data_IF_408700116145
#
_entry.id   IF_408700116145
#
_cell.length_a   1.000
_cell.length_b   1.000
_cell.length_c   1.000
_cell.angle_alpha   90.00
_cell.angle_beta   90.00
_cell.angle_gamma   90.00
#
_symmetry.space_group_name_H-M   'P 1'
#
loop_
_entity.id
_entity.type
_entity.pdbx_description
1 polymer ?
#
# COMPACT_ATOMS: atom_id res chain seq x y z
N UNK A 1 1.44 -8.79 -31.59
CA UNK A 1 2.40 -9.82 -32.32
C UNK A 1 3.25 -9.22 -33.27
N UNK A 2 4.26 -9.46 -32.67
CA UNK A 2 5.49 -8.62 -34.07
C UNK A 2 5.85 -9.85 -35.40
N UNK A 3 5.88 -8.97 -36.12
CA UNK A 3 7.04 -10.21 -36.73
C UNK A 3 8.69 -10.10 -36.68
N UNK A 4 9.41 -9.56 -35.48
CA UNK A 4 10.66 -9.13 -34.84
C UNK A 4 10.64 -10.17 -33.40
N UNK A 5 11.75 -10.70 -33.26
CA UNK A 5 12.61 -11.64 -32.23
C UNK A 5 11.57 -10.49 -30.70
N UNK A 6 10.69 -10.48 -30.22
CA UNK A 6 10.16 -9.53 -28.77
C UNK A 6 11.33 -10.07 -27.59
N UNK A 7 11.84 -10.80 -27.46
CA UNK A 7 13.23 -11.34 -26.61
C UNK A 7 14.11 -10.45 -26.93
N UNK A 8 14.71 -10.63 -28.30
CA UNK A 8 15.54 -9.78 -28.25
C UNK A 8 15.68 -8.42 -28.33
N UNK A 9 14.45 -7.69 -28.84
CA UNK A 9 13.75 -6.03 -28.73
C UNK A 9 14.03 -6.09 -26.86
N UNK A 10 13.18 -6.76 -26.45
CA UNK A 10 13.30 -6.73 -24.79
C UNK A 10 14.49 -6.26 -24.23
N UNK A 11 15.36 -7.24 -24.73
CA UNK A 11 16.73 -7.31 -23.99
C UNK A 11 17.82 -5.86 -24.40
N UNK A 12 17.07 -5.36 -26.00
CA UNK A 12 18.12 -4.02 -26.66
C UNK A 12 17.42 -2.83 -25.57
N UNK A 13 16.12 -3.26 -25.46
CA UNK A 13 15.61 -1.68 -25.13
C UNK A 13 15.90 -1.89 -23.59
N UNK A 14 15.68 -2.47 -22.83
CA UNK A 14 16.50 -3.00 -21.25
C UNK A 14 17.91 -2.24 -21.62
N UNK A 15 18.80 -2.30 -22.36
CA UNK A 15 20.40 -2.06 -22.42
C UNK A 15 20.29 -0.50 -22.56
N UNK A 16 19.09 -0.16 -23.54
CA UNK A 16 19.25 1.21 -23.75
C UNK A 16 18.56 2.41 -23.15
N UNK A 17 17.76 1.52 -22.81
CA UNK A 17 16.38 3.06 -21.56
C UNK A 17 16.95 2.98 -20.29
N UNK A 18 18.02 1.59 -20.03
CA UNK A 18 17.89 1.14 -18.58
C UNK A 18 16.98 0.73 -17.76
N UNK A 19 17.06 -0.08 -16.82
CA UNK A 19 16.05 -0.41 -15.55
C UNK A 19 16.08 0.13 -14.68
N UNK A 20 15.13 1.17 -14.40
CA UNK A 20 15.28 2.27 -12.94
C UNK A 20 13.94 2.04 -12.34
N UNK A 21 13.91 1.27 -11.03
CA UNK A 21 13.05 0.91 -10.28
C UNK A 21 12.21 1.70 -9.47
N UNK A 22 13.15 3.10 -9.53
CA UNK A 22 12.63 4.66 -8.59
C UNK A 22 12.33 5.47 -9.71
N UNK A 23 11.31 6.43 -9.60
CA UNK A 23 10.86 7.66 -10.70
C UNK A 23 12.97 8.17 -11.07
N UNK A 24 12.58 8.49 -12.36
CA UNK A 24 13.99 9.79 -12.18
C UNK A 24 13.52 10.69 -13.66
N UNK A 25 13.70 11.73 -13.40
CA UNK A 25 14.06 13.01 -14.36
C UNK A 25 14.55 13.07 -15.59
N UNK A 26 14.56 12.75 -16.81
CA UNK A 26 15.05 12.84 -18.26
C UNK A 26 15.42 13.77 -18.34
N UNK A 27 16.42 14.62 -19.24
CA UNK A 27 16.90 14.89 -19.78
C UNK A 27 16.31 16.46 -20.01
N UNK A 28 15.01 15.89 -20.46
CA UNK A 28 13.81 17.35 -20.94
C UNK A 28 12.57 17.23 -20.19
N UNK A 29 13.24 17.10 -18.65
CA UNK A 29 12.18 17.31 -17.70
C UNK A 29 11.45 16.84 -17.44
N UNK A 30 11.15 15.08 -17.67
CA UNK A 30 9.88 14.17 -17.92
C UNK A 30 10.05 13.13 -16.82
N UNK A 31 9.18 12.90 -15.87
CA UNK A 31 9.67 11.77 -14.91
C UNK A 31 9.38 10.73 -15.58
N UNK A 32 10.17 9.76 -15.30
CA UNK A 32 10.14 8.27 -16.41
C UNK A 32 10.30 7.04 -14.81
N UNK A 33 10.11 5.59 -15.28
CA UNK A 33 10.24 4.84 -14.59
C UNK A 33 10.68 3.85 -15.28
N UNK A 34 10.94 2.52 -14.74
CA UNK A 34 11.12 1.57 -15.39
C UNK A 34 12.30 1.06 -16.55
N UNK A 35 11.32 0.62 -17.88
CA UNK A 35 12.51 0.74 -19.34
C UNK A 35 12.00 2.26 -19.97
N UNK A 36 11.97 3.22 -19.55
CA UNK A 36 11.75 4.09 -20.05
C UNK A 36 10.07 4.66 -20.39
N UNK A 37 9.58 4.19 -19.15
CA UNK A 37 7.90 4.83 -18.96
C UNK A 37 8.08 6.04 -18.68
N UNK A 38 7.98 6.72 -19.48
CA UNK A 38 7.14 8.24 -19.37
C UNK A 38 6.11 8.49 -18.95
N UNK A 39 6.06 8.85 -17.45
CA UNK A 39 5.05 9.09 -16.21
C UNK A 39 4.12 10.57 -16.37
N UNK A 40 5.01 11.25 -16.81
CA UNK A 40 4.23 12.63 -17.08
C UNK A 40 3.24 12.21 -18.32
N UNK A 41 3.95 12.09 -19.50
CA UNK A 41 2.97 12.70 -20.58
C UNK A 41 2.16 11.22 -20.53
N UNK A 42 2.38 9.83 -20.22
CA UNK A 42 1.98 8.54 -20.43
C UNK A 42 1.60 7.90 -19.41
N UNK A 43 1.78 8.10 -18.18
CA UNK A 43 0.80 7.64 -17.07
C UNK A 43 1.10 6.02 -16.77
N UNK A 44 0.27 5.83 -16.27
CA UNK A 44 0.43 3.85 -15.70
C UNK A 44 -1.50 3.47 -16.82
N UNK A 45 -1.33 2.21 -17.11
CA UNK A 45 -2.50 2.15 -17.05
C UNK A 45 -3.45 1.78 -16.14
N UNK A 46 -4.52 1.21 -16.14
CA UNK A 46 -5.28 0.52 -15.29
C UNK A 46 -5.02 -1.35 -15.10
N UNK A 47 -4.55 -1.86 -15.70
CA UNK A 47 -3.55 -3.22 -15.25
C UNK A 47 -2.51 -2.61 -14.59
N UNK A 48 -1.97 -1.93 -15.26
CA UNK A 48 -0.43 -1.73 -14.09
C UNK A 48 -0.79 -1.14 -13.27
N UNK A 49 -1.99 -0.25 -12.63
CA UNK A 49 -2.20 -0.11 -11.44
C UNK A 49 -2.58 -1.21 -10.99
N UNK A 50 -3.26 -2.06 -11.17
CA UNK A 50 -3.86 -2.92 -10.07
C UNK A 50 -2.76 -4.33 -10.11
N UNK A 51 -1.64 -4.17 -10.93
CA UNK A 51 -0.65 -5.15 -10.48
C UNK A 51 0.02 -4.34 -9.38
N UNK A 52 -0.13 -3.21 -9.64
CA UNK A 52 1.25 -2.50 -8.14
C UNK A 52 0.30 -2.35 -7.12
N UNK A 53 -1.20 -2.25 -7.24
CA UNK A 53 -1.66 -2.63 -5.75
C UNK A 53 -1.88 -3.96 -5.64
N UNK A 54 -1.64 -5.30 -6.00
CA UNK A 54 -1.64 -6.09 -5.77
C UNK A 54 0.07 -6.59 -4.90
N UNK A 55 0.90 -5.90 -5.51
CA UNK A 55 2.15 -6.30 -4.59
C UNK A 55 2.32 -4.99 -3.59
N UNK A 56 1.92 -4.17 -3.61
CA UNK A 56 1.61 -3.10 -2.01
C UNK A 56 0.85 -3.92 -1.37
N UNK A 57 -0.19 -4.65 -1.38
CA UNK A 57 -1.05 -5.32 -0.32
C UNK A 57 -0.78 -6.21 -0.14
N UNK A 58 0.23 -7.05 -0.80
CA UNK A 58 1.34 -8.08 -0.36
C UNK A 58 2.17 -7.71 0.48
N UNK A 59 2.51 -6.86 0.42
CA UNK A 59 3.59 -5.45 1.42
C UNK A 59 3.52 -5.60 2.65
N UNK A 60 1.95 -5.31 2.45
CA UNK A 60 1.26 -4.69 3.80
C UNK A 60 1.03 -6.01 4.25
N UNK A 61 0.67 -7.23 3.99
CA UNK A 61 0.20 -8.45 4.89
C UNK A 61 1.50 -8.80 5.16
N UNK A 62 2.84 -8.96 4.94
CA UNK A 62 3.63 -9.28 5.15
C UNK A 62 4.74 -8.77 6.22
N UNK A 63 4.09 -7.17 5.97
CA UNK A 63 4.49 -6.28 7.53
C UNK A 63 3.65 -6.72 8.58
N UNK A 64 2.60 -7.33 8.53
CA UNK A 64 1.60 -7.70 9.64
C UNK A 64 2.00 -9.00 9.64
N UNK A 65 2.30 -10.08 9.37
CA UNK A 65 2.33 -11.13 9.58
C UNK A 65 4.18 -11.41 10.08
N UNK A 66 4.88 -10.49 9.97
CA UNK A 66 6.24 -10.29 10.77
C UNK A 66 6.13 -9.49 12.16
N UNK A 67 5.29 -9.34 11.94
CA UNK A 67 5.04 -8.25 13.43
C UNK A 67 3.82 -8.10 14.81
N UNK A 68 2.81 -8.52 13.52
CA UNK A 68 1.35 -8.45 14.42
C UNK A 68 0.46 -10.00 13.96
N UNK A 69 1.07 -10.93 14.01
CA UNK A 69 0.93 -12.02 13.46
C UNK A 69 -0.18 -12.48 13.85
N UNK A 70 -0.59 -12.01 15.31
CA UNK A 70 -2.20 -12.42 15.63
C UNK A 70 -3.14 -12.17 14.59
N UNK A 71 -2.83 -10.75 13.68
CA UNK A 71 -3.76 -10.38 12.80
C UNK A 71 -4.96 -11.06 11.77
N UNK A 72 -4.18 -12.31 11.77
CA UNK A 72 -5.00 -13.00 10.81
C UNK A 72 -6.41 -14.07 11.73
N UNK A 73 -6.35 -13.86 12.77
CA UNK A 73 -7.51 -14.66 13.80
C UNK A 73 -8.53 -13.13 14.35
N UNK A 74 -8.35 -12.39 13.59
CA UNK A 74 -9.33 -11.49 13.68
C UNK A 74 -10.67 -11.34 12.57
N UNK A 75 -11.69 -10.74 12.76
CA UNK A 75 -12.66 -11.14 11.52
C UNK A 75 -12.40 -10.21 10.56
N UNK A 76 -12.96 -10.71 9.46
CA UNK A 76 -13.03 -10.17 7.96
C UNK A 76 -12.38 -8.86 8.10
N UNK A 77 -13.73 -7.66 8.70
CA UNK A 77 -13.59 -6.31 8.68
C UNK A 77 -12.34 -5.50 9.31
N UNK A 78 -11.98 -6.42 10.56
CA UNK A 78 -11.16 -5.88 11.16
C UNK A 78 -9.47 -5.94 10.79
N UNK A 79 -9.66 -7.54 9.99
CA UNK A 79 -8.51 -7.44 9.38
C UNK A 79 -8.30 -6.86 7.87
N UNK A 80 -9.46 -6.31 7.32
CA UNK A 80 -9.33 -5.27 6.46
C UNK A 80 -8.82 -4.17 6.98
N UNK A 81 -9.10 -3.64 8.48
CA UNK A 81 -8.88 -2.32 8.79
C UNK A 81 -7.12 -2.55 9.12
N UNK A 82 -6.87 -3.29 9.10
CA UNK A 82 -5.29 -3.48 9.60
C UNK A 82 -4.16 -3.27 8.29
N UNK A 83 -4.81 -3.94 7.19
CA UNK A 83 -4.36 -4.04 5.61
C UNK A 83 -4.20 -2.37 5.60
N UNK A 84 -5.42 -2.33 5.66
CA UNK A 84 -5.72 -0.52 4.77
C UNK A 84 -4.98 0.30 5.92
N UNK A 85 -4.71 0.38 6.88
CA UNK A 85 -3.27 1.16 7.69
C UNK A 85 -2.21 0.64 7.35
N UNK A 86 -1.94 -0.75 7.04
CA UNK A 86 -0.75 -1.04 6.70
C UNK A 86 -0.18 -0.34 5.27
N UNK A 87 -1.32 -0.68 4.57
CA UNK A 87 -0.73 -0.04 3.29
C UNK A 87 -0.73 1.23 3.33
N UNK A 88 -1.30 2.31 4.04
CA UNK A 88 -0.91 3.74 4.23
C UNK A 88 0.27 4.31 4.66
N UNK A 89 0.47 3.67 5.75
CA UNK A 89 1.72 3.76 6.77
C UNK A 89 2.65 3.11 6.84
N UNK A 90 2.89 2.02 6.27
CA UNK A 90 3.73 1.07 6.01
C UNK A 90 4.34 0.98 7.64
N UNK A 91 5.56 0.50 7.77
CA UNK A 91 6.13 0.40 9.26
C UNK A 91 5.43 1.28 10.04
N UNK A 92 5.36 2.61 9.69
CA UNK A 92 4.65 3.65 10.90
C UNK A 92 3.40 3.07 11.58
N UNK A 93 3.52 1.89 11.32
CA UNK A 93 1.71 1.29 12.37
C UNK A 93 2.28 0.84 12.99
N UNK A 94 3.72 0.40 13.37
CA UNK A 94 3.99 -0.09 14.34
C UNK A 94 4.27 0.71 15.47
N UNK A 95 4.18 1.61 14.86
CA UNK A 95 4.17 3.27 16.58
C UNK A 95 2.96 3.41 17.42
N UNK A 96 1.45 2.74 16.66
CA UNK A 96 0.82 2.87 17.36
C UNK A 96 1.01 1.58 18.75
N UNK A 97 1.73 1.39 19.11
CA UNK A 97 1.70 0.41 20.30
C UNK A 97 0.72 0.35 21.28
N UNK A 98 -0.07 0.93 21.88
CA UNK A 98 -1.18 0.99 22.26
C UNK A 98 -2.27 0.85 21.93
N UNK A 99 -2.49 1.16 20.69
CA UNK A 99 -3.58 0.52 19.89
C UNK A 99 -3.75 -0.93 19.30
N UNK A 100 -2.50 -1.09 18.86
CA UNK A 100 -2.53 -2.40 18.09
C UNK A 100 -2.53 -3.37 19.55
N UNK A 101 -2.05 -3.06 20.54
CA UNK A 101 -2.51 -3.90 21.78
C UNK A 101 -3.47 -4.37 22.22
N UNK A 102 -4.49 -3.49 22.36
CA UNK A 102 -5.86 -3.11 22.40
C UNK A 102 -6.89 -4.25 21.16
N UNK A 103 -6.31 -3.78 20.33
CA UNK A 103 -7.08 -4.56 18.96
C UNK A 103 -6.39 -6.38 19.15
N UNK A 104 -5.43 -6.56 19.60
CA UNK A 104 -4.80 -7.62 20.01
C UNK A 104 -5.60 -8.33 21.03
N UNK A 105 -5.95 -7.70 22.20
CA UNK A 105 -7.06 -7.99 23.10
C UNK A 105 -8.46 -7.82 23.33
N UNK A 106 -8.71 -7.62 22.17
CA UNK A 106 -10.28 -7.00 21.23
C UNK A 106 -11.07 -6.18 21.98
N UNK A 107 -10.11 -4.93 22.64
CA UNK A 107 -10.52 -3.77 23.42
C UNK A 107 -11.10 -3.35 21.98
N UNK A 108 -12.40 -2.95 20.91
CA UNK A 108 -12.31 -2.08 19.87
C UNK A 108 -12.99 -0.36 20.33
N UNK A 109 -13.12 -0.12 21.49
CA UNK A 109 -13.47 0.83 21.97
C UNK A 109 -11.87 1.78 22.39
N UNK A 110 -11.19 0.87 23.25
CA UNK A 110 -9.51 1.54 23.13
C UNK A 110 -9.29 1.53 21.97
N UNK A 111 -9.07 0.60 20.68
CA UNK A 111 -8.26 0.91 19.79
C UNK A 111 -9.08 1.69 19.04
N UNK A 112 -10.29 1.80 18.66
CA UNK A 112 -11.13 3.40 17.87
C UNK A 112 -10.37 4.33 18.51
N UNK A 113 -10.49 4.50 19.72
CA UNK A 113 -10.30 5.89 20.32
C UNK A 113 -8.63 6.43 19.88
N UNK A 114 -7.97 5.37 20.46
CA UNK A 114 -6.72 5.33 19.91
C UNK A 114 -5.71 5.68 18.35
N UNK A 115 -7.05 5.17 17.39
CA UNK A 115 -6.81 5.38 16.09
C UNK A 115 -7.26 7.01 15.41
N UNK A 116 -7.71 7.48 16.98
CA UNK A 116 -8.75 8.32 16.12
C UNK A 116 -7.91 9.79 17.19
N UNK A 117 -7.34 9.11 17.83
CA UNK A 117 -6.43 10.08 18.76
C UNK A 117 -5.13 10.36 18.40
N UNK A 118 -4.56 10.47 16.93
CA UNK A 118 -3.17 9.81 16.40
C UNK A 118 -3.16 11.19 15.20
N UNK A 119 -1.99 11.66 14.68
CA UNK A 119 -1.67 12.50 14.02
C UNK A 119 -1.88 11.62 12.47
N UNK A 120 -2.10 10.17 12.34
CA UNK A 120 -2.47 10.03 11.13
C UNK A 120 -3.62 10.21 11.02
N UNK A 121 -4.65 9.95 12.29
CA UNK A 121 -6.09 10.49 11.70
C UNK A 121 -6.38 11.51 11.02
N UNK A 122 -5.60 12.86 11.84
CA UNK A 122 -5.40 14.41 10.94
C UNK A 122 -5.53 14.47 9.41
N UNK A 123 -3.83 13.55 9.14
CA UNK A 123 -3.27 13.61 7.86
C UNK A 123 -4.37 13.03 6.88
N UNK A 124 -5.16 11.87 7.33
CA UNK A 124 -5.96 10.99 6.20
C UNK A 124 -7.48 11.70 6.38
N UNK A 125 -8.17 12.31 7.56
CA UNK A 125 -9.24 12.65 7.63
C UNK A 125 -10.77 11.39 7.53
N UNK A 126 -11.36 11.67 6.48
CA UNK A 126 -12.79 10.98 6.95
C UNK A 126 -12.10 8.96 6.71
N UNK A 127 -11.22 8.84 5.82
CA UNK A 127 -10.27 7.87 6.12
C UNK A 127 -10.78 6.96 7.51
N UNK A 128 -9.59 7.73 8.42
CA UNK A 128 -9.78 7.59 9.82
C UNK A 128 -10.90 7.06 10.75
N UNK A 129 -11.95 8.31 10.42
CA UNK A 129 -12.74 8.28 10.69
C UNK A 129 -13.98 7.05 10.25
N UNK A 130 -13.47 6.04 8.77
CA UNK A 130 -14.51 5.01 8.54
C UNK A 130 -13.76 3.68 8.79
N UNK A 131 -12.53 3.97 8.99
CA UNK A 131 -11.68 2.87 9.78
C UNK A 131 -11.76 3.07 11.27
N UNK A 132 -12.17 3.75 11.84
CA UNK A 132 -12.60 3.79 13.44
C UNK A 132 -13.61 3.33 13.63
N UNK A 133 -14.56 3.33 12.59
CA UNK A 133 -16.10 2.89 12.61
C UNK A 133 -15.88 1.77 12.42
N UNK A 134 -15.20 1.04 11.73
CA UNK A 134 -15.13 -0.12 11.04
C UNK A 134 -14.34 -1.37 12.56
N UNK A 135 -13.40 -0.72 13.14
CA UNK A 135 -12.83 -1.51 13.87
C UNK A 135 -13.76 -1.75 15.72
N UNK A 136 -14.51 0.19 15.44
CA UNK A 136 -15.71 -0.32 16.59
C UNK A 136 -16.58 -1.10 16.62
N UNK A 137 -17.17 -1.71 15.51
CA UNK A 137 -18.28 -2.21 15.24
C UNK A 137 -18.19 -3.23 14.48
N UNK A 138 -17.22 -3.71 13.89
CA UNK A 138 -16.54 -5.04 12.88
C UNK A 138 -17.69 -5.23 11.96
N UNK A 139 -17.79 -4.21 11.44
CA UNK A 139 -18.88 -3.67 10.03
C UNK A 139 -18.60 -3.17 8.95
N UNK A 140 -18.64 -2.94 7.76
CA UNK A 140 -17.78 -2.21 6.47
C UNK A 140 -18.87 -1.03 6.21
N UNK A 141 -17.89 0.05 6.10
CA UNK A 141 -18.69 1.45 6.03
C UNK A 141 -18.11 1.81 4.51
#
# INVERSE_FOLDING_TARGET
MGTYDTAALQAELTRDEAEKLKPYVDTVGKTSIGIGRNLTDVGISHDEALYLYGNDVNRAEALLDRNLPWWRQLDDVRQRVLVNMAFNLGGKLLQFKNTMAAVQRHDWQAARDGMLDSLWAKQVGQRAQRLAYMMLNGETQ
#
